data_IF_274353926369
#
_entry.id   IF_274353926369
#
_cell.length_a   1.000
_cell.length_b   1.000
_cell.length_c   1.000
_cell.angle_alpha   90.00
_cell.angle_beta   90.00
_cell.angle_gamma   90.00
#
_symmetry.space_group_name_H-M   'P 1'
#
loop_
_entity.id
_entity.type
_entity.pdbx_description
1 polymer ?
#
# COMPACT_ATOMS: atom_id res chain seq x y z
N UNK A 1 -3.13 -14.70 2.32
CA UNK A 1 -1.70 -15.34 2.48
C UNK A 1 -1.07 -15.11 3.83
N UNK A 2 -1.69 -16.66 4.46
CA UNK A 2 -1.17 -17.57 5.27
C UNK A 2 0.70 -17.55 5.93
N UNK A 3 0.82 -16.25 6.44
CA UNK A 3 2.69 -15.86 6.90
C UNK A 3 2.99 -17.10 7.49
N UNK A 4 2.66 -18.18 7.92
CA UNK A 4 3.03 -19.07 9.07
C UNK A 4 3.89 -20.40 8.73
N UNK A 5 4.03 -20.38 6.83
CA UNK A 5 4.47 -22.10 6.42
C UNK A 5 6.16 -21.93 5.98
N UNK A 6 6.28 -20.58 5.85
CA UNK A 6 8.02 -20.62 5.43
C UNK A 6 8.52 -19.44 6.15
N UNK A 7 8.31 -18.53 6.80
CA UNK A 7 9.06 -17.35 7.51
C UNK A 7 10.58 -17.88 8.08
N UNK A 8 11.44 -17.68 7.30
CA UNK A 8 12.60 -18.25 8.52
C UNK A 8 13.10 -16.60 9.47
N UNK A 9 13.03 -16.62 10.55
CA UNK A 9 13.53 -15.71 11.66
C UNK A 9 14.96 -16.06 11.87
N UNK A 10 15.71 -15.18 11.74
CA UNK A 10 17.29 -14.88 12.07
C UNK A 10 16.98 -14.27 12.96
N UNK A 11 17.46 -14.76 14.50
CA UNK A 11 17.60 -14.48 15.84
C UNK A 11 18.51 -13.24 15.33
N UNK A 12 18.89 -11.95 16.85
CA UNK A 12 19.49 -10.90 16.71
C UNK A 12 20.83 -11.34 17.17
N UNK A 13 20.75 -12.64 18.22
CA UNK A 13 21.87 -12.65 18.72
C UNK A 13 23.10 -13.15 17.62
N UNK A 14 22.30 -13.81 16.11
CA UNK A 14 23.20 -14.29 15.36
C UNK A 14 23.73 -13.44 14.06
N UNK A 15 22.52 -12.07 14.73
CA UNK A 15 23.11 -10.90 13.75
C UNK A 15 23.36 -9.68 13.82
N UNK A 16 24.29 -9.69 14.97
CA UNK A 16 24.69 -8.61 15.51
C UNK A 16 24.12 -7.60 16.40
N UNK A 17 22.71 -8.05 16.48
CA UNK A 17 21.70 -6.98 17.06
C UNK A 17 20.64 -6.50 16.48
N UNK A 18 19.66 -7.12 15.00
CA UNK A 18 18.78 -6.84 14.54
C UNK A 18 18.11 -8.08 14.08
N UNK A 19 16.83 -8.14 14.56
CA UNK A 19 15.81 -8.67 13.71
C UNK A 19 15.82 -9.17 12.27
N UNK A 20 16.05 -10.62 11.89
CA UNK A 20 15.99 -10.68 10.55
C UNK A 20 14.68 -11.64 9.67
N UNK A 21 13.86 -10.98 8.88
CA UNK A 21 13.22 -11.98 8.34
C UNK A 21 13.84 -12.36 6.95
N UNK A 22 13.97 -13.78 7.21
CA UNK A 22 13.78 -14.14 6.00
C UNK A 22 13.07 -14.87 4.87
N UNK A 23 12.27 -13.95 4.18
CA UNK A 23 10.75 -14.83 3.08
C UNK A 23 11.57 -15.13 1.43
N UNK A 24 11.07 -15.91 0.67
CA UNK A 24 10.98 -15.91 -0.27
C UNK A 24 10.77 -14.58 -1.61
N UNK A 25 11.83 -14.48 -2.72
CA UNK A 25 11.95 -13.61 -3.75
C UNK A 25 10.22 -13.17 -4.29
N UNK A 26 9.63 -13.95 -4.09
CA UNK A 26 8.34 -13.78 -4.57
C UNK A 26 7.27 -13.28 -3.79
N UNK A 27 7.37 -13.58 -2.06
CA UNK A 27 6.45 -12.90 -1.44
C UNK A 27 7.54 -11.71 -1.45
N UNK A 28 8.58 -11.40 -1.19
CA UNK A 28 8.78 -9.85 -1.01
C UNK A 28 8.46 -9.43 -2.42
N UNK A 29 8.36 -9.44 -3.73
CA UNK A 29 7.76 -9.03 -4.70
C UNK A 29 6.54 -8.52 -4.92
N UNK A 30 5.90 -9.64 -4.49
CA UNK A 30 4.18 -9.30 -4.03
C UNK A 30 4.06 -8.26 -3.05
N UNK A 31 4.62 -8.23 -1.99
CA UNK A 31 4.43 -7.41 -0.49
C UNK A 31 5.05 -6.22 -0.85
N UNK A 32 6.25 -5.89 -1.95
CA UNK A 32 6.53 -4.44 -2.58
C UNK A 32 5.35 -3.94 -3.34
N UNK A 33 5.17 -4.35 -4.11
CA UNK A 33 3.96 -4.02 -5.04
C UNK A 33 2.61 -3.70 -4.38
N UNK A 34 2.63 -4.76 -3.13
CA UNK A 34 1.01 -4.14 -2.39
C UNK A 34 1.08 -3.16 -1.70
N UNK A 35 2.70 -2.92 -0.91
CA UNK A 35 3.34 -1.51 -0.95
C UNK A 35 2.80 -0.53 -1.11
N UNK A 36 3.12 -0.55 -2.42
CA UNK A 36 3.24 0.34 -3.31
C UNK A 36 1.89 0.79 -3.66
N UNK A 37 1.10 0.32 -4.09
CA UNK A 37 -0.82 0.18 -4.34
C UNK A 37 -1.12 0.96 -3.11
N UNK A 38 -1.05 0.45 -1.80
CA UNK A 38 -1.57 1.02 -0.67
C UNK A 38 -0.90 2.21 -0.59
N UNK A 39 -0.02 2.79 -0.83
CA UNK A 39 1.09 4.35 -0.62
C UNK A 39 0.40 5.25 -1.70
N UNK A 40 -0.12 4.73 -2.55
CA UNK A 40 -0.21 5.06 -4.22
C UNK A 40 -2.02 5.71 -3.59
N UNK A 41 -2.89 4.76 -2.93
CA UNK A 41 -4.03 4.92 -2.32
C UNK A 41 -4.39 5.95 -1.01
N UNK A 42 -3.58 5.99 -0.33
CA UNK A 42 -3.31 6.48 0.72
C UNK A 42 -2.98 7.74 0.69
N UNK A 43 -1.96 8.01 -0.94
CA UNK A 43 -1.69 9.27 -1.10
C UNK A 43 -3.07 10.17 -1.78
N UNK A 44 -3.99 9.37 -2.58
CA UNK A 44 -4.80 9.58 -3.00
C UNK A 44 -6.16 10.33 -2.10
N UNK A 45 -6.26 9.27 -1.27
CA UNK A 45 -7.50 9.56 -0.03
C UNK A 45 -7.00 10.99 0.79
N UNK A 46 -5.48 11.34 1.13
CA UNK A 46 -5.30 12.53 1.78
C UNK A 46 -5.24 13.84 0.59
N UNK A 47 -4.58 13.49 -0.51
CA UNK A 47 -5.08 14.56 -1.73
C UNK A 47 -6.61 14.96 -1.73
N UNK A 48 -7.88 13.75 -1.71
CA UNK A 48 -9.21 13.79 -1.72
C UNK A 48 -9.63 14.94 -0.66
N UNK A 49 -9.22 14.35 0.68
CA UNK A 49 -9.87 14.95 1.92
C UNK A 49 -8.99 16.64 1.79
N UNK A 50 -7.49 16.46 1.07
CA UNK A 50 -7.60 18.03 1.19
C UNK A 50 -8.19 19.11 0.41
N UNK A 51 -8.35 18.60 -0.45
CA UNK A 51 -9.30 19.05 -2.11
C UNK A 51 -10.72 19.22 -1.33
N UNK A 52 -11.49 18.27 -0.55
CA UNK A 52 -12.94 18.40 -0.08
C UNK A 52 -12.71 19.47 0.90
N UNK A 53 -11.74 19.35 1.96
CA UNK A 53 -11.72 20.59 2.77
C UNK A 53 -11.41 21.73 2.40
N UNK A 54 -11.18 22.13 1.19
CA UNK A 54 -10.00 23.56 0.71
C UNK A 54 -11.62 23.89 -0.59
N UNK A 55 -12.50 23.41 -0.35
CA UNK A 55 -13.91 23.49 -1.34
C UNK A 55 -13.21 23.64 -2.18
N UNK A 56 -12.69 22.80 -2.79
CA UNK A 56 -11.70 22.76 -4.43
C UNK A 56 -12.67 21.17 -5.18
N UNK A 57 -12.93 20.70 -4.65
CA UNK A 57 -13.74 19.62 -5.14
C UNK A 57 -15.22 20.08 -5.93
N UNK A 58 -15.72 19.53 -6.79
CA UNK A 58 -17.21 19.47 -7.27
C UNK A 58 -18.18 18.33 -7.01
N UNK A 59 -19.50 18.57 -6.57
CA UNK A 59 -20.64 17.21 -6.41
C UNK A 59 -20.98 17.06 -8.25
N UNK A 60 -20.63 15.89 -8.64
CA UNK A 60 -21.03 15.08 -9.71
C UNK A 60 -22.08 14.26 -9.72
N UNK A 61 -23.34 14.14 -10.34
CA UNK A 61 -24.60 13.62 -10.48
C UNK A 61 -24.33 12.57 -11.65
N UNK A 62 -22.91 12.50 -12.05
CA UNK A 62 -22.97 11.62 -13.22
C UNK A 62 -21.78 10.24 -12.49
N UNK A 63 -22.23 9.32 -13.13
CA UNK A 63 -21.14 8.36 -12.60
C UNK A 63 -20.01 8.55 -13.35
N UNK A 64 -18.80 7.73 -12.55
CA UNK A 64 -17.21 8.37 -13.17
C UNK A 64 -17.19 7.43 -14.73
N UNK A 65 -17.87 6.34 -15.02
CA UNK A 65 -18.11 6.23 -16.67
C UNK A 65 -18.64 7.24 -17.57
N UNK A 66 -19.03 8.16 -16.90
CA UNK A 66 -19.86 9.01 -17.74
C UNK A 66 -18.73 10.22 -17.74
N UNK A 67 -18.04 10.31 -16.75
CA UNK A 67 -17.02 11.69 -17.07
C UNK A 67 -15.87 11.06 -18.10
N UNK A 68 -15.41 10.01 -17.95
CA UNK A 68 -13.92 9.48 -18.74
C UNK A 68 -14.52 9.27 -19.98
N UNK A 69 -15.76 9.76 -20.86
CA UNK A 69 -16.14 9.66 -22.18
C UNK A 69 -16.17 11.22 -22.70
N UNK A 70 -15.92 11.92 -21.87
CA UNK A 70 -15.81 13.71 -22.31
C UNK A 70 -14.55 14.07 -22.67
#
# INVERSE_FOLDING_TARGET
>A
MNLKEKTIIIPKQLTHGEELIVITRNEYEQLKKHFLELSDAIAKIQKGEKELRTGKTKITHHSLNEIERK
#
